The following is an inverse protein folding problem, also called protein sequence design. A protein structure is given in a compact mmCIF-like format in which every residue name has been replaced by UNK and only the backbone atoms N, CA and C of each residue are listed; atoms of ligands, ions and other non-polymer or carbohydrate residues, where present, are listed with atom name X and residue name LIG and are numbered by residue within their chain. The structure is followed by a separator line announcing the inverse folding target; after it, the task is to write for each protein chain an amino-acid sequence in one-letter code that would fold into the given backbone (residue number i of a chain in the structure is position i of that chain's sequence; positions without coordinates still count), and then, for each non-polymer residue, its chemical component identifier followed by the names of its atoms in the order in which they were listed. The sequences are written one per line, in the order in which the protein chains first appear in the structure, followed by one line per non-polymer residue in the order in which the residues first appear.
data_IF_605878667304
#
_entry.id   IF_605878667304
#
_cell.length_a   1.000
_cell.length_b   1.000
_cell.length_c   1.000
_cell.angle_alpha   90.00
_cell.angle_beta   90.00
_cell.angle_gamma   90.00
#
_symmetry.space_group_name_H-M   'P 1'
#
loop_
_entity.id
_entity.type
_entity.pdbx_description
1 polymer ?
#
# COMPACT_ATOMS: atom_id res chain seq x y z
N UNK A 1 -17.37 10.77 -54.19
CA UNK A 1 -16.22 10.02 -53.56
C UNK A 1 -15.95 10.35 -52.56
N UNK A 2 -16.48 11.25 -51.83
CA UNK A 2 -15.97 12.08 -50.01
C UNK A 2 -16.27 11.87 -49.13
N UNK A 3 -17.80 10.61 -49.29
CA UNK A 3 -18.46 10.35 -47.81
C UNK A 3 -18.03 8.66 -47.05
N UNK A 4 -17.00 8.59 -47.63
CA UNK A 4 -16.93 6.98 -47.57
C UNK A 4 -15.56 7.02 -46.38
N UNK A 5 -14.70 8.37 -46.84
CA UNK A 5 -13.49 8.30 -46.13
C UNK A 5 -13.72 9.41 -44.85
N UNK A 6 -14.89 10.52 -44.77
CA UNK A 6 -14.88 10.85 -43.41
C UNK A 6 -15.95 9.82 -42.41
N UNK A 7 -16.42 8.91 -43.10
CA UNK A 7 -17.03 7.59 -42.09
C UNK A 7 -15.97 6.93 -41.18
N UNK A 8 -14.64 6.45 -41.95
CA UNK A 8 -13.18 5.91 -41.78
C UNK A 8 -13.12 6.51 -40.21
N UNK A 9 -12.89 8.08 -40.55
CA UNK A 9 -12.09 8.49 -39.67
C UNK A 9 -12.94 8.84 -38.36
N UNK A 10 -14.15 8.76 -38.55
CA UNK A 10 -14.64 9.01 -37.34
C UNK A 10 -15.28 7.64 -36.31
N UNK A 11 -15.21 6.87 -37.33
CA UNK A 11 -14.93 5.28 -36.43
C UNK A 11 -13.47 4.81 -35.56
N UNK A 12 -12.50 5.53 -36.13
CA UNK A 12 -11.54 5.18 -35.65
C UNK A 12 -10.66 6.19 -34.59
N UNK A 13 -11.88 7.42 -34.69
CA UNK A 13 -11.66 8.44 -33.69
C UNK A 13 -12.39 8.09 -32.59
N UNK A 14 -13.59 7.19 -32.43
CA UNK A 14 -14.23 6.89 -31.07
C UNK A 14 -13.51 5.70 -30.98
N UNK A 15 -12.85 4.79 -31.32
CA UNK A 15 -12.24 3.38 -30.86
C UNK A 15 -11.12 3.93 -29.89
N UNK A 16 -10.41 5.45 -30.57
CA UNK A 16 -9.76 5.86 -30.13
C UNK A 16 -9.52 6.41 -28.42
N UNK A 17 -10.87 7.05 -28.72
CA UNK A 17 -11.36 7.62 -27.31
C UNK A 17 -11.70 6.65 -26.38
N UNK A 18 -12.05 5.31 -26.54
CA UNK A 18 -12.83 4.37 -25.81
C UNK A 18 -11.64 3.73 -25.13
N UNK A 19 -10.79 3.70 -25.65
CA UNK A 19 -9.48 3.02 -25.29
C UNK A 19 -8.62 3.51 -24.57
N UNK A 20 -8.96 5.14 -24.61
CA UNK A 20 -8.17 6.02 -23.80
C UNK A 20 -9.12 6.53 -22.72
N UNK A 21 -10.05 6.39 -22.66
CA UNK A 21 -10.95 6.29 -21.81
C UNK A 21 -10.77 4.80 -20.30
N UNK A 22 -10.43 3.99 -21.39
CA UNK A 22 -10.52 2.70 -20.50
C UNK A 22 -9.02 2.21 -19.88
N UNK A 23 -7.88 2.81 -20.82
CA UNK A 23 -6.58 2.89 -20.22
C UNK A 23 -6.43 4.32 -19.18
N UNK A 24 -6.94 4.96 -19.17
CA UNK A 24 -6.98 6.10 -18.01
C UNK A 24 -8.01 5.49 -16.78
N UNK A 25 -8.83 4.98 -16.58
CA UNK A 25 -9.34 4.15 -15.61
C UNK A 25 -8.72 3.14 -15.06
N UNK A 26 -8.11 2.34 -15.80
CA UNK A 26 -6.92 1.17 -15.15
C UNK A 26 -5.99 1.90 -14.66
N UNK A 27 -5.22 3.01 -15.12
CA UNK A 27 -4.48 3.68 -14.65
C UNK A 27 -4.42 4.14 -13.08
N UNK A 28 -5.84 4.81 -13.36
CA UNK A 28 -6.18 5.53 -12.06
C UNK A 28 -6.56 4.54 -10.83
N UNK A 29 -7.40 3.31 -11.45
CA UNK A 29 -7.61 2.57 -10.51
C UNK A 29 -6.36 1.69 -9.57
N UNK A 30 -4.91 2.25 -10.35
CA UNK A 30 -3.95 1.00 -9.43
C UNK A 30 -3.03 2.41 -9.35
N UNK A 31 -3.11 3.43 -9.44
CA UNK A 31 -2.16 4.36 -9.15
C UNK A 31 -2.31 4.77 -7.25
N UNK A 32 -0.99 5.00 -6.93
CA UNK A 32 -1.20 5.61 -5.69
C UNK A 32 -1.68 6.55 -5.07
N UNK A 33 -2.60 6.54 -4.47
CA UNK A 33 -3.06 7.89 -3.74
C UNK A 33 -2.79 8.89 -3.06
N UNK A 34 -2.73 9.93 -3.21
CA UNK A 34 -1.97 10.86 -2.26
C UNK A 34 -2.91 11.87 -1.43
N UNK A 35 -2.32 11.71 0.33
CA UNK A 35 -2.87 11.90 1.65
C UNK A 35 -4.06 12.89 1.47
N UNK A 36 -4.51 12.45 1.92
CA UNK A 36 -6.24 13.78 1.97
C UNK A 36 -7.10 13.05 0.60
N UNK A 37 -6.85 12.15 -0.28
CA UNK A 37 -7.64 11.56 -1.02
C UNK A 37 -8.82 10.89 -0.77
N UNK A 38 -9.77 10.88 -0.97
CA UNK A 38 -11.34 10.14 -0.40
C UNK A 38 -11.54 9.11 -2.10
N UNK A 39 -11.53 8.08 -1.58
CA UNK A 39 -11.77 7.17 -3.11
C UNK A 39 -12.72 6.42 -2.69
N UNK A 40 -13.37 5.51 -3.65
CA UNK A 40 -14.41 4.50 -3.70
C UNK A 40 -13.42 3.09 -3.78
N UNK A 41 -13.56 2.53 -2.60
CA UNK A 41 -12.77 1.06 -2.61
C UNK A 41 -14.01 -0.24 -2.05
N UNK A 42 -13.86 -0.91 -1.98
CA UNK A 42 -14.66 -2.41 -2.06
C UNK A 42 -14.17 -2.64 -0.13
N UNK A 43 -14.61 -3.27 0.29
CA UNK A 43 -14.16 -3.81 2.19
C UNK A 43 -14.38 -5.30 1.76
N UNK A 44 -13.58 -6.19 2.41
CA UNK A 44 -14.02 -7.64 2.71
C UNK A 44 -13.49 -7.60 4.32
N UNK A 45 -13.71 -9.08 4.88
CA UNK A 45 -13.17 -9.13 6.40
C UNK A 45 -12.93 -10.62 6.28
N UNK A 46 -11.25 -10.79 7.25
CA UNK A 46 -10.59 -11.96 7.64
C UNK A 46 -10.71 -11.66 9.12
N UNK A 47 -10.40 -12.93 9.34
CA UNK A 47 -10.31 -13.90 10.81
C UNK A 47 -9.19 -14.64 10.98
N UNK A 48 -8.40 -15.02 10.14
CA UNK A 48 -7.78 -15.85 10.43
C UNK A 48 -6.00 -15.48 10.27
N UNK A 49 -5.21 -16.20 10.82
CA UNK A 49 -3.12 -15.47 11.17
C UNK A 49 -3.35 -15.13 12.66
N UNK A 50 -1.98 -14.95 12.76
CA UNK A 50 -1.48 -14.48 14.15
C UNK A 50 -0.51 -13.53 13.94
N UNK A 51 -0.36 -13.60 12.70
CA UNK A 51 0.66 -12.18 12.40
C UNK A 51 0.63 -11.85 11.06
N UNK A 52 0.56 -10.53 10.99
CA UNK A 52 0.69 -9.87 9.29
C UNK A 52 1.81 -10.45 8.37
N UNK A 53 1.80 -9.75 7.13
CA UNK A 53 2.77 -9.45 6.22
C UNK A 53 3.99 -8.70 7.04
N UNK A 54 3.38 -7.85 7.72
CA UNK A 54 4.38 -6.83 7.71
C UNK A 54 5.22 -7.26 9.47
N UNK A 55 5.31 -8.55 9.71
CA UNK A 55 5.78 -9.25 10.85
C UNK A 55 5.17 -8.60 12.46
N UNK A 56 4.17 -8.13 12.54
CA UNK A 56 3.62 -8.12 13.12
C UNK A 56 2.08 -8.70 14.15
N UNK A 57 1.67 -8.66 15.28
CA UNK A 57 0.53 -9.33 15.72
C UNK A 57 -0.76 -8.73 15.03
N UNK A 58 -1.96 -9.13 14.27
CA UNK A 58 -2.84 -8.98 14.12
C UNK A 58 -3.71 -8.64 14.99
N UNK A 59 -4.68 -7.48 15.18
CA UNK A 59 -5.24 -6.72 15.83
C UNK A 59 -6.47 -6.25 15.38
N UNK A 60 -7.68 -5.72 15.95
CA UNK A 60 -8.42 -5.02 15.41
C UNK A 60 -7.87 -3.62 15.34
N UNK A 61 -8.32 -2.68 13.76
CA UNK A 61 -7.54 -1.29 13.04
C UNK A 61 -6.57 -2.35 11.94
N UNK A 62 -6.17 -3.64 12.27
CA UNK A 62 -5.67 -3.77 11.04
C UNK A 62 -6.56 -3.93 9.55
N UNK A 63 -5.59 -3.65 8.83
CA UNK A 63 -6.20 -4.04 7.32
C UNK A 63 -4.96 -4.63 6.48
N UNK A 64 -5.44 -5.13 5.56
CA UNK A 64 -4.82 -5.92 4.47
C UNK A 64 -4.99 -5.29 3.04
N UNK A 65 -3.92 -5.15 2.29
CA UNK A 65 -4.56 -4.00 0.82
C UNK A 65 -3.37 -3.94 0.38
N UNK A 66 -3.87 -3.94 -1.20
CA UNK A 66 -2.85 -4.12 -2.44
C UNK A 66 -1.42 -3.32 -2.01
N UNK A 67 -0.29 -3.61 -1.72
CA UNK A 67 0.68 -2.84 -1.54
C UNK A 67 1.06 -1.70 -2.18
N UNK A 68 0.99 -1.84 -4.16
CA UNK A 68 0.97 -0.86 -5.31
C UNK A 68 -0.14 0.59 -4.60
N UNK A 69 -1.45 0.03 -4.50
CA UNK A 69 -2.37 1.29 -4.15
C UNK A 69 -2.07 1.82 -2.58
N UNK A 70 -1.56 1.01 -1.67
CA UNK A 70 -1.88 1.04 -0.37
C UNK A 70 -0.29 0.63 0.58
N UNK A 71 0.57 0.81 0.30
CA UNK A 71 2.03 0.70 0.99
C UNK A 71 1.81 -0.13 1.98
N UNK A 72 2.56 -0.41 2.75
CA UNK A 72 2.84 -1.27 4.18
C UNK A 72 3.16 -0.16 4.99
N UNK A 73 2.30 0.42 6.47
CA UNK A 73 2.17 1.73 6.99
C UNK A 73 1.42 2.60 6.46
N UNK A 74 0.80 2.42 5.56
CA UNK A 74 -0.31 3.52 5.09
C UNK A 74 -1.57 3.10 6.50
N UNK A 75 -2.26 4.77 6.49
CA UNK A 75 -2.95 4.94 7.81
C UNK A 75 -4.34 5.57 6.79
N UNK A 76 -5.38 4.64 6.54
CA UNK A 76 -6.70 5.23 6.17
C UNK A 76 -7.58 4.99 7.26
N UNK A 77 -8.81 5.97 6.56
CA UNK A 77 -9.87 6.29 7.29
C UNK A 77 -11.57 5.49 6.41
N UNK A 78 -11.88 4.88 7.19
CA UNK A 78 -13.12 4.48 6.60
C UNK A 78 -14.45 4.62 7.15
N UNK A 79 -15.14 5.06 5.64
CA UNK A 79 -16.49 5.58 6.20
C UNK A 79 -17.69 4.47 5.79
N UNK A 80 -19.01 4.96 6.17
CA UNK A 80 -19.72 4.27 5.74
C UNK A 80 -19.90 2.31 5.74
N UNK A 81 -19.24 2.15 7.06
CA UNK A 81 -19.02 0.63 7.50
C UNK A 81 -19.62 0.47 8.43
N UNK A 82 -20.38 1.30 9.05
CA UNK A 82 -21.59 0.86 10.46
C UNK A 82 -20.60 1.20 11.54
N UNK A 83 -20.73 0.09 12.25
CA UNK A 83 -19.39 -0.25 13.99
C UNK A 83 -18.25 0.10 13.11
N UNK A 84 -18.00 -1.01 12.21
CA UNK A 84 -16.71 -0.94 11.71
C UNK A 84 -16.08 0.27 10.46
N UNK A 85 -16.59 1.35 11.16
CA UNK A 85 -16.23 2.71 10.50
C UNK A 85 -14.86 3.52 11.33
N UNK A 86 -14.05 3.58 10.92
CA UNK A 86 -12.68 4.20 11.77
C UNK A 86 -11.54 4.30 10.89
N UNK A 87 -10.21 4.36 11.79
CA UNK A 87 -9.03 4.28 11.63
C UNK A 87 -8.09 3.34 11.18
N UNK A 88 -7.88 2.78 10.20
CA UNK A 88 -7.04 1.38 9.92
C UNK A 88 -5.43 1.68 9.63
N UNK A 89 -4.98 0.82 10.04
CA UNK A 89 -3.75 0.72 9.34
C UNK A 89 -3.62 -0.22 8.63
N UNK A 90 -2.84 -0.51 7.32
CA UNK A 90 -2.04 -1.41 6.12
C UNK A 90 -1.22 -2.10 6.75
N UNK A 91 -0.92 -3.05 7.35
CA UNK A 91 -0.19 -3.91 8.33
C UNK A 91 0.05 -5.16 7.18
N UNK A 92 -0.70 -5.53 6.29
CA UNK A 92 -0.93 -7.34 5.93
C UNK A 92 -1.22 -6.75 4.57
N UNK A 93 -1.00 -8.24 3.72
CA UNK A 93 -1.22 -8.13 1.90
C UNK A 93 -1.82 -9.39 1.92
N UNK A 94 -2.26 -9.70 0.94
CA UNK A 94 -2.52 -10.76 0.58
C UNK A 94 -3.00 -11.05 -1.31
N UNK A 95 -2.78 -12.51 -1.39
CA UNK A 95 -2.67 -12.70 -3.08
C UNK A 95 -4.16 -12.48 -3.65
N UNK A 96 -4.97 -12.14 -2.58
CA UNK A 96 -6.53 -12.14 -3.27
C UNK A 96 -6.97 -10.45 -3.28
N UNK A 97 -6.57 -10.02 -2.47
CA UNK A 97 -6.15 -8.35 -2.04
C UNK A 97 -5.87 -7.48 -3.33
N UNK A 98 -6.06 -6.70 -4.16
CA UNK A 98 -6.09 -6.73 -4.98
C UNK A 98 -6.62 -5.18 -5.71
N UNK A 99 -5.88 -4.39 -6.21
CA UNK A 99 -6.67 -2.93 -6.45
C UNK A 99 -6.91 -2.00 -5.23
N UNK A 100 -8.26 -1.77 -5.64
CA UNK A 100 -9.25 -0.89 -4.68
C UNK A 100 -9.95 -1.57 -3.61
N UNK A 101 -9.27 -2.53 -2.93
CA UNK A 101 -9.89 -3.35 -1.99
C UNK A 101 -9.08 -3.27 -0.74
N UNK A 102 -9.65 -3.21 0.00
CA UNK A 102 -9.58 -3.74 1.68
C UNK A 102 -9.76 -4.89 2.26
N UNK A 103 -8.89 -5.85 3.24
CA UNK A 103 -9.52 -6.64 3.53
C UNK A 103 -9.28 -6.48 5.44
N UNK A 104 -10.50 -6.60 6.16
CA UNK A 104 -10.43 -5.79 7.30
C UNK A 104 -10.20 -7.18 8.62
N UNK A 105 -8.69 -6.51 9.18
CA UNK A 105 -9.08 -8.31 10.53
C UNK A 105 -10.08 -8.13 11.50
N UNK A 106 -10.54 -9.34 11.30
CA UNK A 106 -12.13 -9.28 12.24
C UNK A 106 -11.83 -10.50 13.81
N UNK A 107 -11.79 -10.54 14.57
CA UNK A 107 -11.41 -11.31 15.72
C UNK A 107 -12.41 -12.74 15.83
N UNK A 108 -13.83 -12.51 15.40
CA UNK A 108 -14.61 -13.51 14.96
C UNK A 108 -14.94 -13.74 13.68
N UNK A 109 -14.45 -15.30 13.32
CA UNK A 109 -14.67 -15.79 11.69
C UNK A 109 -16.18 -15.39 11.65
N UNK A 110 -17.09 -15.40 12.53
CA UNK A 110 -18.46 -15.35 12.33
C UNK A 110 -18.92 -13.72 11.84
N UNK A 111 -18.02 -12.73 12.46
CA UNK A 111 -18.46 -11.50 12.36
C UNK A 111 -17.67 -11.25 10.36
N UNK A 112 -16.68 -11.58 10.33
CA UNK A 112 -16.17 -11.65 9.09
C UNK A 112 -16.72 -11.95 8.38
N UNK A 113 -17.23 -13.31 8.41
CA UNK A 113 -18.43 -14.19 7.37
C UNK A 113 -19.36 -13.04 7.06
N UNK A 114 -20.14 -12.39 8.60
CA UNK A 114 -21.24 -11.77 8.25
C UNK A 114 -21.18 -10.33 7.65
N UNK A 115 -19.81 -10.20 7.93
CA UNK A 115 -19.26 -8.22 7.03
C UNK A 115 -19.50 -8.82 5.81
N UNK A 116 -19.31 -10.07 4.72
CA UNK A 116 -19.63 -9.89 3.38
C UNK A 116 -18.49 -8.55 2.65
N UNK A 117 -18.92 -8.54 1.56
CA UNK A 117 -17.97 -7.14 0.24
C UNK A 117 -19.23 -6.11 0.60
N UNK A 118 -18.58 -4.80 1.18
CA UNK A 118 -19.33 -3.78 0.66
C UNK A 118 -18.39 -2.94 0.33
N UNK A 119 -19.18 -1.58 -0.44
CA UNK A 119 -18.37 -0.73 -1.00
C UNK A 119 -18.60 0.29 -0.02
N UNK A 120 -17.36 0.90 0.11
CA UNK A 120 -16.66 1.99 1.04
C UNK A 120 -16.49 3.74 0.58
N UNK A 121 -16.08 4.05 1.23
CA UNK A 121 -15.46 5.44 0.88
C UNK A 121 -14.29 5.43 2.22
N UNK A 122 -12.87 5.47 1.09
CA UNK A 122 -11.23 5.52 2.35
C UNK A 122 -11.26 6.63 2.17
N UNK A 123 -10.37 7.70 2.74
CA UNK A 123 -9.71 8.98 2.88
C UNK A 123 -8.39 8.35 3.31
N UNK A 124 -7.70 8.34 2.86
CA UNK A 124 -5.58 8.14 2.69
C UNK A 124 -5.65 9.17 4.08
N UNK A 125 -5.17 9.17 5.17
CA UNK A 125 -4.49 9.85 5.69
C UNK A 125 -3.03 9.86 5.99
N UNK A 126 -2.38 9.31 5.32
CA UNK A 126 -0.90 8.93 5.28
C UNK A 126 -1.15 7.65 4.63
N UNK A 127 0.02 7.87 3.70
CA UNK A 127 1.08 6.66 2.89
C UNK A 127 2.07 5.65 3.82
N UNK A 128 1.81 4.89 3.91
CA UNK A 128 3.28 3.86 4.16
C UNK A 128 4.40 3.68 3.58
N UNK A 129 5.56 3.37 3.42
CA UNK A 129 6.40 2.94 2.24
C UNK A 129 6.50 2.41 1.21
N UNK A 130 6.84 2.60 0.29
CA UNK A 130 6.98 1.57 -0.91
C UNK A 130 8.16 1.22 -1.63
N UNK A 131 9.15 0.09 -1.15
CA UNK A 131 10.21 -0.03 -1.34
C UNK A 131 10.70 0.03 -2.91
N UNK A 132 9.54 -0.01 -3.59
CA UNK A 132 9.28 -0.08 -5.36
C UNK A 132 9.58 1.56 -5.86
N UNK A 133 8.59 2.01 -5.12
CA UNK A 133 8.66 3.74 -5.58
C UNK A 133 10.13 4.24 -5.05
N UNK A 134 10.84 3.53 -3.90
CA UNK A 134 12.31 4.38 -3.26
C UNK A 134 13.46 3.57 -3.76
N UNK A 135 13.66 3.19 -5.16
CA UNK A 135 14.27 2.12 -5.54
C UNK A 135 15.63 3.70 -5.94
N UNK A 136 16.36 4.21 -5.10
CA UNK A 136 16.78 4.98 -5.60
C UNK A 136 17.65 5.22 -7.00
N UNK A 137 17.69 6.71 -7.19
CA UNK A 137 17.80 7.32 -8.52
C UNK A 137 19.12 6.50 -8.61
N UNK A 138 19.60 6.56 -10.20
CA UNK A 138 21.06 6.73 -10.66
C UNK A 138 21.69 7.70 -9.62
N UNK A 139 21.16 9.26 -9.53
CA UNK A 139 22.06 9.65 -8.94
C UNK A 139 21.98 9.42 -7.52
N UNK A 140 21.60 9.11 -6.93
CA UNK A 140 21.39 8.83 -5.50
C UNK A 140 22.03 7.34 -5.02
N UNK A 141 22.73 6.56 -6.58
CA UNK A 141 23.52 5.27 -6.26
C UNK A 141 24.75 6.02 -6.77
N UNK A 142 24.77 7.43 -7.47
CA UNK A 142 26.03 8.27 -7.64
C UNK A 142 27.10 8.58 -6.39
N UNK A 143 25.73 9.17 -5.28
CA UNK A 143 26.00 10.19 -4.30
C UNK A 143 26.18 9.06 -3.05
N UNK A 144 25.48 8.14 -2.96
CA UNK A 144 25.75 7.09 -1.57
C UNK A 144 27.14 6.29 -1.95
N UNK A 145 27.69 6.19 -3.27
CA UNK A 145 29.19 5.37 -3.31
C UNK A 145 29.76 6.66 -2.66
N UNK A 146 29.70 7.91 -2.11
CA UNK A 146 30.51 8.52 -1.75
C UNK A 146 30.67 8.65 0.26
N UNK A 147 29.37 8.11 0.75
CA UNK A 147 29.76 7.71 2.18
C UNK A 147 30.66 6.58 2.51
N UNK A 148 32.10 7.06 2.77
CA UNK A 148 32.84 6.19 3.92
C UNK A 148 32.03 5.25 4.64
N UNK A 149 32.09 3.90 4.10
CA UNK A 149 31.90 2.91 5.49
C UNK A 149 32.37 3.69 6.96
N UNK A 150 31.46 3.74 8.27
CA UNK A 150 31.84 4.14 8.98
C UNK A 150 32.87 3.39 9.61
N UNK A 151 33.72 4.14 10.32
CA UNK A 151 34.99 3.16 10.78
C UNK A 151 34.29 2.48 12.07
N UNK A 152 34.95 0.95 11.54
CA UNK A 152 34.50 -0.02 12.78
C UNK A 152 35.25 0.66 14.16
N UNK A 153 34.03 0.87 14.68
CA UNK A 153 34.67 1.09 16.05
C UNK A 153 36.30 0.23 16.53
N UNK A 154 36.68 0.99 17.11
CA UNK A 154 38.35 0.20 17.61
C UNK A 154 38.15 -0.51 18.63
N UNK A 155 38.65 -2.12 18.54
CA UNK A 155 38.61 -2.80 19.85
C UNK A 155 38.85 -2.07 21.12
N UNK A 156 37.82 -2.36 21.81
CA UNK A 156 38.06 -1.31 23.81
C UNK A 156 39.52 -1.95 24.28
N UNK A 157 40.37 -1.05 24.21
CA UNK A 157 41.84 -1.54 25.06
C UNK A 157 41.56 -1.81 26.69
N UNK A 158 41.64 -3.30 26.61
CA UNK A 158 41.49 -3.59 27.92
C UNK A 158 41.74 -2.93 28.79
N UNK A 159 41.32 -2.50 30.13
CA UNK A 159 41.54 -1.86 31.19
C UNK A 159 42.55 -3.04 32.16
N UNK A 160 43.52 -1.80 32.63
CA UNK A 160 44.51 -1.92 32.98
C UNK A 160 44.07 -3.59 34.60
N UNK A 161 44.22 -4.71 34.84
CA UNK A 161 43.96 -5.21 35.74
C UNK A 161 45.11 -4.73 36.72
N UNK A 162 43.73 -4.53 38.33
CA UNK A 162 44.93 -3.90 39.32
C UNK A 162 44.83 -5.66 40.25
N UNK A 163 46.13 -5.56 39.99
CA UNK A 163 46.82 -6.74 40.80
C UNK A 163 46.44 -6.21 42.45
N UNK A 164 45.48 -6.80 42.80
CA UNK A 164 44.91 -7.44 44.52
C UNK A 164 46.24 -7.91 45.49
N UNK A 165 47.84 -6.57 45.59
CA UNK A 165 48.42 -7.55 46.13
C UNK A 165 47.56 -7.49 47.72
N UNK A 166 47.63 -8.88 48.11
CA UNK A 166 47.73 -9.50 49.33
C UNK A 166 47.84 -8.72 50.98
#
# INVERSE_FOLDING_TARGET
MAAGAFVSTYEVTILDSKYATWAGAEREATAEPTPGARLAFKATAYCKGMTTSAGTPVQSGVAAADPVVLPVGSVVQLDSVQRYSGIYTVLDTGPSVQGRLVDLYMWSCNEALAFGRKDIRLTVLRLGWNPVATTPSLLDRLFSRSERPARTPLPARPLPQIAADN
#
